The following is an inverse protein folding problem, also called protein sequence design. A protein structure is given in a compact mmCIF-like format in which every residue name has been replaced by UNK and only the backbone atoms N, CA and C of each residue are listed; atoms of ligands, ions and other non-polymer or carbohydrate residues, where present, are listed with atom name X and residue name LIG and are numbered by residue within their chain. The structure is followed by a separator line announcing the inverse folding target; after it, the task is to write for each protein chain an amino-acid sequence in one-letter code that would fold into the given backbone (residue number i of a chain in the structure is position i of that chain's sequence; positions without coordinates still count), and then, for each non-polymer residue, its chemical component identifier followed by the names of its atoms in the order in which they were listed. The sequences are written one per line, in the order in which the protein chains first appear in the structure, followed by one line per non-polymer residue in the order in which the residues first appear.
data_IF_506620880518
#
_entry.id   IF_506620880518
#
_cell.length_a   1.000
_cell.length_b   1.000
_cell.length_c   1.000
_cell.angle_alpha   90.00
_cell.angle_beta   90.00
_cell.angle_gamma   90.00
#
_symmetry.space_group_name_H-M   'P 1'
#
loop_
_entity.id
_entity.type
_entity.pdbx_description
1 polymer ?
#
# COMPACT_ATOMS: atom_id res chain seq x y z
N UNK A 1 -7.39 -18.34 -11.85
CA UNK A 1 -6.60 -16.68 -12.21
C UNK A 1 -5.39 -16.82 -12.01
N UNK A 2 -4.62 -17.46 -11.06
CA UNK A 2 -2.59 -17.46 -10.75
C UNK A 2 -2.48 -18.16 -11.86
N UNK A 3 -2.63 -19.73 -12.14
CA UNK A 3 -2.02 -19.99 -13.41
C UNK A 3 -2.19 -19.05 -14.46
N UNK A 4 -3.35 -18.54 -14.94
CA UNK A 4 -3.41 -17.73 -15.93
C UNK A 4 -2.53 -16.37 -15.94
N UNK A 5 -2.12 -15.87 -14.90
CA UNK A 5 -1.14 -14.88 -14.38
C UNK A 5 0.07 -15.63 -14.90
N UNK A 6 0.66 -16.86 -14.20
CA UNK A 6 2.08 -17.13 -14.36
C UNK A 6 2.09 -17.52 -15.46
N UNK A 7 1.08 -17.88 -16.80
CA UNK A 7 1.63 -18.15 -18.00
C UNK A 7 1.28 -17.11 -18.90
N UNK A 8 0.93 -15.74 -18.72
CA UNK A 8 0.67 -14.82 -19.63
C UNK A 8 1.17 -13.40 -18.99
N UNK A 9 1.55 -13.40 -18.01
CA UNK A 9 2.19 -12.52 -17.41
C UNK A 9 3.29 -12.86 -16.18
N UNK A 10 4.28 -13.71 -16.68
CA UNK A 10 5.90 -14.37 -15.53
C UNK A 10 6.58 -13.42 -15.05
N UNK A 11 6.70 -12.55 -15.04
CA UNK A 11 7.10 -11.21 -14.39
C UNK A 11 6.32 -10.84 -13.50
N UNK A 12 5.38 -11.11 -13.52
CA UNK A 12 4.48 -10.60 -12.11
C UNK A 12 4.32 -11.34 -11.35
N UNK A 13 4.46 -10.43 -9.94
CA UNK A 13 4.10 -11.17 -8.96
C UNK A 13 2.80 -11.15 -8.53
N UNK A 14 2.35 -12.32 -8.08
CA UNK A 14 0.51 -12.54 -7.90
C UNK A 14 0.70 -12.36 -6.34
N UNK A 15 -0.27 -11.03 -5.75
CA UNK A 15 -0.28 -10.83 -4.24
C UNK A 15 -1.58 -11.21 -4.03
N UNK A 16 -2.25 -11.60 -2.69
CA UNK A 16 -3.21 -12.21 -2.22
C UNK A 16 -3.88 -10.88 -1.42
N UNK A 17 -5.36 -10.12 -2.01
CA UNK A 17 -5.65 -9.05 -1.08
C UNK A 17 -5.47 -9.14 0.43
N UNK A 18 -5.22 -8.42 0.89
CA UNK A 18 -5.02 -8.84 2.12
C UNK A 18 -6.83 -8.12 2.92
N UNK A 19 -7.33 -7.33 2.33
CA UNK A 19 -8.83 -7.13 2.84
C UNK A 19 -9.74 -8.46 2.54
N UNK A 20 -9.46 -9.01 1.25
CA UNK A 20 -10.26 -10.52 1.35
C UNK A 20 -9.82 -11.15 2.41
N UNK A 21 -8.35 -11.21 2.44
CA UNK A 21 -8.17 -12.29 3.79
C UNK A 21 -8.76 -12.06 4.83
N UNK A 22 -8.46 -10.54 5.23
CA UNK A 22 -9.40 -10.41 6.53
C UNK A 22 -10.62 -10.44 7.04
N UNK A 23 -11.26 -10.23 5.72
CA UNK A 23 -13.00 -10.62 5.72
C UNK A 23 -13.02 -11.91 6.18
N UNK A 24 -12.30 -13.24 5.56
CA UNK A 24 -12.56 -14.67 5.75
C UNK A 24 -12.08 -14.79 7.19
N UNK A 25 -11.33 -14.25 8.05
CA UNK A 25 -10.86 -14.16 9.36
C UNK A 25 -12.14 -14.19 10.51
N UNK A 26 -13.15 -13.64 10.55
CA UNK A 26 -14.18 -13.36 11.02
C UNK A 26 -15.12 -14.74 10.39
N UNK A 27 -15.43 -14.69 9.50
CA UNK A 27 -15.93 -16.43 9.10
C UNK A 27 -15.77 -17.33 9.68
N UNK A 28 -13.78 -17.35 9.40
CA UNK A 28 -13.41 -18.58 9.81
C UNK A 28 -13.03 -19.01 11.01
N UNK A 29 -12.92 -17.93 11.87
CA UNK A 29 -12.62 -17.92 12.93
C UNK A 29 -13.10 -16.95 14.36
N UNK A 30 -14.89 -16.86 14.12
CA UNK A 30 -15.45 -15.72 14.41
C UNK A 30 -15.28 -15.69 16.03
N UNK A 31 -15.01 -16.62 16.97
CA UNK A 31 -14.98 -16.94 18.10
C UNK A 31 -13.49 -16.13 19.04
N UNK A 32 -12.43 -16.02 17.82
CA UNK A 32 -11.34 -15.52 18.24
C UNK A 32 -11.29 -14.36 17.30
N UNK A 33 -11.32 -14.32 16.22
CA UNK A 33 -10.56 -12.80 15.83
C UNK A 33 -11.44 -11.84 16.13
N UNK A 34 -12.39 -11.46 15.92
CA UNK A 34 -13.33 -9.94 17.18
C UNK A 34 -12.87 -9.44 18.09
N UNK A 35 -12.51 -10.44 18.71
CA UNK A 35 -11.72 -10.28 20.37
C UNK A 35 -10.63 -10.21 20.90
N UNK A 36 -9.92 -10.28 19.79
CA UNK A 36 -8.23 -10.34 20.00
C UNK A 36 -7.43 -9.53 18.96
N UNK A 37 -6.58 -8.34 19.37
CA UNK A 37 -5.75 -8.00 18.42
C UNK A 37 -4.68 -8.46 18.08
N UNK A 38 -4.20 -9.76 18.61
CA UNK A 38 -3.22 -10.28 18.13
C UNK A 38 -2.86 -10.87 16.80
N UNK A 39 -4.11 -11.20 16.04
CA UNK A 39 -4.02 -11.27 14.86
C UNK A 39 -3.27 -10.37 14.29
N UNK A 40 -3.84 -9.24 14.44
CA UNK A 40 -3.67 -7.89 13.67
C UNK A 40 -2.46 -7.60 13.93
N UNK A 41 -1.55 -7.86 15.19
CA UNK A 41 -0.35 -7.44 15.87
C UNK A 41 0.44 -8.20 14.39
N UNK A 42 0.41 -10.12 14.64
CA UNK A 42 0.81 -10.75 13.79
C UNK A 42 0.96 -10.51 12.70
N UNK A 43 0.18 -10.19 12.26
CA UNK A 43 -0.22 -9.79 10.38
C UNK A 43 0.33 -9.09 9.66
N UNK A 44 0.08 -7.45 10.61
CA UNK A 44 0.39 -6.30 10.09
C UNK A 44 1.87 -5.78 10.91
N UNK A 45 1.88 -5.88 12.21
CA UNK A 45 3.15 -5.27 12.93
C UNK A 45 4.14 -6.34 12.97
N UNK A 46 4.34 -6.84 11.60
CA UNK A 46 5.38 -7.84 11.73
C UNK A 46 6.36 -7.27 10.42
N UNK A 47 7.69 -6.84 10.87
CA UNK A 47 8.34 -6.34 9.84
C UNK A 47 9.13 -6.96 9.89
N UNK A 48 10.19 -8.02 10.00
CA UNK A 48 10.84 -9.41 9.84
C UNK A 48 10.14 -10.69 9.21
N UNK A 49 10.65 -11.80 8.62
CA UNK A 49 10.33 -12.91 8.29
C UNK A 49 10.56 -13.72 9.89
N UNK A 50 11.66 -13.64 10.35
CA UNK A 50 11.21 -14.26 11.73
C UNK A 50 10.55 -13.90 12.92
N UNK A 51 10.04 -12.72 13.08
CA UNK A 51 9.67 -11.98 14.13
C UNK A 51 8.05 -12.31 13.68
N UNK A 52 7.40 -12.61 12.36
CA UNK A 52 6.10 -13.24 11.99
C UNK A 52 6.04 -14.44 12.49
N UNK A 53 7.16 -15.41 12.22
CA UNK A 53 7.23 -16.84 12.57
C UNK A 53 7.06 -17.14 13.44
N UNK A 54 7.91 -16.52 14.54
CA UNK A 54 7.98 -16.56 16.19
C UNK A 54 6.18 -16.10 16.79
N UNK A 55 5.57 -14.95 15.94
CA UNK A 55 4.42 -14.29 16.27
C UNK A 55 3.07 -15.36 15.77
N UNK A 56 3.19 -16.15 14.66
CA UNK A 56 2.26 -17.22 14.19
C UNK A 56 2.33 -18.45 15.06
N UNK A 57 3.46 -18.64 15.36
CA UNK A 57 3.75 -19.88 15.99
C UNK A 57 2.86 -19.50 17.15
N UNK A 58 2.95 -18.59 18.13
CA UNK A 58 2.70 -18.36 19.43
C UNK A 58 1.24 -18.35 19.15
N UNK A 59 0.49 -17.56 18.51
CA UNK A 59 -0.59 -17.09 18.25
C UNK A 59 -1.72 -18.43 18.06
N UNK A 60 -0.86 -19.81 16.83
CA UNK A 60 -1.55 -20.82 16.61
C UNK A 60 -1.71 -21.52 17.76
N UNK A 61 -0.58 -21.86 18.80
CA UNK A 61 -0.60 -22.46 19.84
C UNK A 61 -1.36 -22.05 21.46
N UNK A 62 -1.37 -20.48 20.69
CA UNK A 62 -2.44 -19.51 21.82
C UNK A 62 -3.91 -20.22 21.97
N UNK A 63 -4.55 -20.46 21.20
CA UNK A 63 -5.82 -20.39 20.38
C UNK A 63 -6.34 -22.23 19.95
N UNK A 64 -5.26 -22.91 20.64
CA UNK A 64 -5.32 -24.15 19.94
C UNK A 64 -5.80 -24.58 18.67
N UNK A 65 -5.40 -23.92 17.80
CA UNK A 65 -5.58 -23.47 15.96
C UNK A 65 -4.88 -24.54 14.84
N UNK A 66 -3.41 -25.70 15.67
CA UNK A 66 -2.73 -26.54 15.22
C UNK A 66 -3.83 -27.07 13.93
N UNK A 67 -4.47 -27.68 14.16
CA UNK A 67 -5.43 -28.54 13.33
C UNK A 67 -6.50 -27.66 12.42
N UNK A 68 -6.57 -26.33 12.59
CA UNK A 68 -7.12 -25.71 11.38
C UNK A 68 -6.26 -25.64 10.33
N UNK A 69 -7.65 -26.29 9.22
CA UNK A 69 -6.97 -26.88 7.90
C UNK A 69 -7.18 -25.07 7.04
N UNK A 70 -7.72 -24.42 7.47
CA UNK A 70 -8.21 -23.28 6.70
C UNK A 70 -6.43 -22.14 7.06
N UNK A 71 -6.58 -22.19 8.62
CA UNK A 71 -5.09 -21.59 8.75
C UNK A 71 -3.71 -21.97 8.49
N UNK A 72 -3.40 -23.39 7.99
CA UNK A 72 -2.71 -23.95 7.79
C UNK A 72 -2.42 -24.02 6.20
N UNK A 73 -3.81 -24.11 5.46
CA UNK A 73 -3.28 -23.53 4.12
C UNK A 73 -3.33 -22.09 3.80
N UNK A 74 -3.82 -21.62 4.84
CA UNK A 74 -3.78 -19.57 4.16
C UNK A 74 -1.71 -19.46 5.01
N UNK A 75 -1.19 -20.17 6.02
CA UNK A 75 0.22 -19.96 6.22
C UNK A 75 1.06 -20.50 5.14
N UNK A 76 0.35 -21.68 4.42
CA UNK A 76 1.43 -22.52 3.12
C UNK A 76 1.66 -21.29 2.31
N UNK A 77 0.43 -20.20 2.35
CA UNK A 77 0.75 -18.75 1.09
C UNK A 77 1.37 -17.89 1.76
N UNK A 78 1.91 -17.19 2.84
CA UNK A 78 2.51 -16.79 3.59
C UNK A 78 3.47 -15.60 2.43
N UNK A 79 3.99 -16.08 1.73
CA UNK A 79 4.50 -15.50 0.70
C UNK A 79 3.67 -14.33 -0.22
N UNK A 80 2.56 -15.32 -0.35
CA UNK A 80 1.93 -13.70 -1.20
C UNK A 80 1.14 -12.68 -0.41
N UNK A 81 1.39 -12.73 0.91
CA UNK A 81 0.22 -11.76 1.36
C UNK A 81 0.83 -11.41 3.11
N UNK A 82 1.73 -11.68 3.44
CA UNK A 82 2.52 -11.53 4.69
C UNK A 82 3.44 -10.28 4.40
N UNK A 83 3.15 -9.30 5.05
CA UNK A 83 3.71 -7.90 4.41
C UNK A 83 5.53 -8.51 4.63
N UNK A 84 5.65 -9.06 6.14
CA UNK A 84 7.24 -9.13 5.99
C UNK A 84 8.01 -10.22 4.90
N UNK A 85 7.15 -11.01 3.85
CA UNK A 85 7.87 -11.89 3.12
C UNK A 85 7.73 -11.12 1.80
N UNK A 86 6.62 -9.90 1.85
CA UNK A 86 6.23 -9.42 0.11
C UNK A 86 7.48 -8.20 -0.50
N UNK A 87 7.60 -7.76 1.06
CA UNK A 87 9.10 -6.55 1.18
C UNK A 87 9.46 -6.36 -0.08
N UNK A 88 9.59 -7.10 -0.95
CA UNK A 88 10.83 -7.26 -2.00
C UNK A 88 9.94 -6.98 -3.48
N UNK A 89 8.30 -6.85 -3.06
CA UNK A 89 7.19 -6.55 -4.17
C UNK A 89 6.70 -5.36 -4.16
N UNK A 90 7.03 -4.27 -5.06
CA UNK A 90 6.93 -2.85 -5.35
C UNK A 90 4.84 -2.84 -5.07
N UNK A 91 3.98 -2.82 -4.49
CA UNK A 91 2.84 -3.00 -4.67
C UNK A 91 2.15 -1.25 -4.16
N UNK A 92 2.83 -0.72 -4.56
CA UNK A 92 2.60 1.15 -4.70
C UNK A 92 1.31 1.36 -3.48
N UNK A 93 1.78 0.95 -2.68
CA UNK A 93 0.56 0.88 -1.29
C UNK A 93 -0.57 0.30 -1.18
N UNK A 94 -0.83 -0.93 -2.73
CA UNK A 94 -2.29 -1.78 -2.53
C UNK A 94 -2.15 -2.90 -1.38
N UNK A 95 -2.61 -2.51 -0.19
CA UNK A 95 -2.03 -3.49 0.71
C UNK A 95 -3.86 -3.52 1.40
N UNK A 96 -4.60 -2.43 0.56
CA UNK A 96 -6.13 -2.45 1.68
C UNK A 96 -7.22 -2.16 0.21
N UNK A 97 -8.60 -2.19 0.93
CA UNK A 97 -9.54 -1.94 -0.02
C UNK A 97 -9.58 -0.98 -0.76
N UNK A 98 -8.64 0.15 -0.69
CA UNK A 98 -8.61 1.38 -1.74
C UNK A 98 -9.49 1.63 -3.16
N UNK A 99 -8.60 0.06 -3.78
CA UNK A 99 -8.99 0.06 -5.20
C UNK A 99 -10.52 -0.37 -5.51
N UNK A 100 -10.69 -1.51 -4.50
CA UNK A 100 -12.42 -1.82 -5.06
C UNK A 100 -13.17 -0.64 -3.88
N UNK A 101 -12.95 -0.17 -3.05
CA UNK A 101 -13.94 1.11 -2.36
C UNK A 101 -13.72 2.14 -3.80
N UNK A 102 -12.93 2.52 -4.21
CA UNK A 102 -12.97 3.46 -4.90
C UNK A 102 -13.41 3.30 -6.62
N UNK A 103 -13.34 1.84 -6.68
CA UNK A 103 -14.04 1.59 -7.93
C UNK A 103 -15.94 1.34 -8.02
N UNK A 104 -16.19 0.80 -6.38
CA UNK A 104 -17.27 0.92 -5.59
C UNK A 104 -17.70 2.54 -5.67
N UNK A 105 -16.93 3.46 -5.10
CA UNK A 105 -17.37 4.87 -4.66
C UNK A 105 -17.48 5.35 -6.21
N UNK A 106 -16.77 5.09 -6.85
CA UNK A 106 -16.87 5.68 -8.88
C UNK A 106 -18.20 5.37 -9.47
N UNK A 107 -18.46 4.23 -9.27
CA UNK A 107 -19.90 3.86 -9.87
C UNK A 107 -21.07 3.77 -8.46
N UNK A 108 -20.66 4.41 -7.64
CA UNK A 108 -22.70 4.21 -6.47
C UNK A 108 -23.03 5.13 -6.95
N UNK A 109 -22.79 6.17 -7.71
CA UNK A 109 -24.06 7.50 -8.16
C UNK A 109 -24.22 6.92 -9.53
N UNK A 110 -23.65 5.88 -10.45
CA UNK A 110 -24.31 5.38 -11.26
C UNK A 110 -25.23 4.16 -11.48
N UNK A 111 -24.77 3.21 -10.41
CA UNK A 111 -25.22 1.50 -10.42
C UNK A 111 -26.05 1.26 -9.21
N UNK A 112 -26.90 0.77 -8.63
CA UNK A 112 -27.66 -0.17 -7.78
C UNK A 112 -27.84 -1.37 -7.96
N UNK A 113 -27.59 -2.15 -6.67
CA UNK A 113 -28.27 -3.54 -6.75
C UNK A 113 -29.28 -3.73 -7.59
N UNK A 114 -30.25 -2.73 -7.86
CA UNK A 114 -31.62 -3.46 -8.78
C UNK A 114 -31.22 -2.99 -10.38
N UNK A 115 -30.25 -2.20 -10.74
CA UNK A 115 -29.52 -1.77 -12.45
C UNK A 115 -29.69 -2.78 -13.00
N UNK A 116 -30.51 -3.13 -14.11
CA UNK A 116 -30.47 -4.26 -15.10
C UNK A 116 -29.08 -4.11 -16.07
N UNK A 117 -28.89 -5.12 -16.93
CA UNK A 117 -27.87 -4.87 -17.60
C UNK A 117 -27.46 -3.98 -18.85
N UNK A 118 -28.59 -3.89 -19.50
CA UNK A 118 -28.82 -2.45 -20.40
C UNK A 118 -28.40 -1.34 -19.49
N UNK A 119 -28.82 -0.54 -18.61
CA UNK A 119 -29.24 0.24 -17.85
C UNK A 119 -27.28 0.45 -17.04
N UNK A 120 -27.14 -0.83 -16.81
CA UNK A 120 -25.25 -0.64 -16.31
C UNK A 120 -24.46 -0.21 -17.15
N UNK A 121 -24.71 -0.89 -18.66
CA UNK A 121 -23.74 -0.23 -19.38
C UNK A 121 -23.98 1.10 -20.12
N UNK A 122 -24.79 1.49 -20.13
CA UNK A 122 -25.21 3.09 -20.26
C UNK A 122 -24.71 3.83 -19.14
N UNK A 123 -24.91 3.63 -18.23
CA UNK A 123 -24.21 4.43 -16.71
C UNK A 123 -22.84 3.93 -16.69
N UNK A 124 -22.24 3.03 -17.14
CA UNK A 124 -21.11 2.74 -17.20
C UNK A 124 -20.65 3.46 -17.86
N UNK A 125 -21.14 3.88 -19.50
CA UNK A 125 -19.84 4.59 -20.05
C UNK A 125 -20.31 6.38 -19.54
N UNK A 126 -21.51 6.69 -19.29
CA UNK A 126 -21.70 8.23 -18.61
C UNK A 126 -20.57 8.03 -17.66
N UNK A 127 -20.30 7.28 -16.36
CA UNK A 127 -19.22 7.70 -15.92
C UNK A 127 -17.68 7.49 -15.96
N UNK A 128 -17.91 6.76 -17.31
CA UNK A 128 -16.12 6.83 -17.79
C UNK A 128 -15.69 7.94 -18.46
N UNK A 129 -17.34 8.83 -19.57
CA UNK A 129 -17.23 10.00 -19.79
C UNK A 129 -16.67 10.72 -19.05
N UNK A 130 -17.35 11.27 -18.04
CA UNK A 130 -17.63 11.96 -16.82
C UNK A 130 -16.10 12.22 -15.94
N UNK A 131 -15.23 11.13 -16.25
CA UNK A 131 -13.99 10.52 -15.67
C UNK A 131 -13.21 11.61 -16.95
N UNK A 132 -13.26 11.13 -17.85
CA UNK A 132 -12.28 11.71 -19.29
C UNK A 132 -12.62 13.21 -18.97
N UNK A 133 -13.82 13.78 -19.00
CA UNK A 133 -14.07 15.09 -18.62
C UNK A 133 -13.35 15.91 -17.76
N UNK A 134 -13.22 15.55 -16.12
CA UNK A 134 -12.60 15.40 -15.42
C UNK A 134 -11.16 15.67 -15.46
N UNK A 135 -10.22 14.73 -16.00
CA UNK A 135 -8.58 14.27 -16.46
C UNK A 135 -8.75 15.34 -17.56
N UNK A 136 -9.28 15.40 -18.09
CA UNK A 136 -9.33 16.59 -19.28
C UNK A 136 -9.14 18.39 -18.77
N UNK A 137 -10.02 18.63 -18.20
CA UNK A 137 -9.77 19.46 -17.18
C UNK A 137 -8.29 19.64 -16.51
N UNK A 138 -8.43 19.11 -15.39
CA UNK A 138 -7.45 19.03 -14.72
C UNK A 138 -5.88 18.87 -15.61
N UNK A 139 -6.04 18.30 -16.73
CA UNK A 139 -4.72 18.48 -17.66
C UNK A 139 -4.57 19.99 -18.13
N UNK A 140 -5.72 20.68 -18.26
CA UNK A 140 -5.80 21.99 -18.76
C UNK A 140 -5.16 22.85 -17.76
N UNK A 141 -5.86 22.60 -16.93
CA UNK A 141 -5.11 23.58 -15.55
C UNK A 141 -3.86 23.36 -15.42
N UNK A 142 -3.41 22.41 -15.30
CA UNK A 142 -2.08 21.75 -15.11
C UNK A 142 -1.18 22.42 -16.52
N UNK A 143 -1.40 22.69 -16.97
CA UNK A 143 -0.90 22.87 -18.62
C UNK A 143 -1.15 25.13 -18.49
N UNK A 144 -1.90 25.26 -18.25
CA UNK A 144 -2.09 26.75 -18.12
C UNK A 144 -1.69 27.45 -16.79
N UNK A 145 -1.40 26.72 -15.72
CA UNK A 145 -0.85 27.93 -14.52
C UNK A 145 0.46 27.31 -14.14
N UNK A 146 1.35 27.78 -13.73
CA UNK A 146 2.75 27.92 -13.19
C UNK A 146 2.56 27.16 -11.73
N UNK A 147 3.61 25.97 -11.78
CA UNK A 147 3.76 25.77 -10.58
C UNK A 147 4.61 26.53 -9.46
N UNK A 148 4.35 26.95 -7.99
CA UNK A 148 4.65 27.97 -7.55
C UNK A 148 5.83 27.37 -6.88
N UNK A 149 7.01 27.38 -7.15
CA UNK A 149 8.73 27.12 -6.26
C UNK A 149 8.75 27.76 -4.84
N UNK A 150 9.02 26.85 -4.21
CA UNK A 150 9.16 27.14 -2.75
C UNK A 150 10.74 26.92 -1.90
N UNK A 151 11.47 26.25 -2.11
CA UNK A 151 12.49 25.84 -1.67
C UNK A 151 13.44 26.04 -3.04
N UNK A 152 13.27 26.15 -4.07
CA UNK A 152 14.36 26.77 -5.21
C UNK A 152 15.63 25.79 -5.53
N UNK A 153 15.60 24.55 -5.40
CA UNK A 153 15.83 23.27 -5.80
C UNK A 153 16.31 23.34 -6.95
N UNK A 154 17.20 22.33 -7.39
CA UNK A 154 17.32 21.95 -9.02
C UNK A 154 16.31 20.73 -8.63
N UNK A 155 16.55 19.50 -7.35
CA UNK A 155 15.50 18.64 -7.37
C UNK A 155 13.82 19.05 -7.57
N UNK A 156 13.67 20.51 -7.17
CA UNK A 156 12.11 20.86 -7.00
C UNK A 156 11.64 21.26 -8.25
N UNK A 157 12.70 21.82 -8.86
CA UNK A 157 12.81 22.52 -10.74
C UNK A 157 12.34 21.08 -11.37
N UNK A 158 13.32 20.44 -11.12
CA UNK A 158 13.01 18.98 -12.27
C UNK A 158 11.75 17.90 -11.87
N UNK A 159 11.36 18.38 -10.62
CA UNK A 159 10.26 17.94 -10.03
C UNK A 159 8.57 18.73 -10.58
N UNK A 160 8.47 19.70 -10.54
CA UNK A 160 7.68 20.88 -11.51
C UNK A 160 7.54 20.32 -13.20
N UNK A 161 9.11 19.86 -13.73
CA UNK A 161 8.95 19.69 -15.29
C UNK A 161 8.01 18.15 -15.73
N UNK A 162 8.25 17.52 -14.06
CA UNK A 162 7.56 15.95 -14.58
C UNK A 162 6.11 15.92 -13.63
N UNK A 163 5.90 15.96 -13.02
CA UNK A 163 4.87 15.75 -12.20
C UNK A 163 3.29 17.29 -12.24
N UNK A 164 2.60 16.24 -12.38
CA UNK A 164 1.04 16.90 -12.68
C UNK A 164 1.21 17.85 -11.38
N UNK A 165 0.19 18.63 -11.25
CA UNK A 165 -0.04 19.92 -10.21
C UNK A 165 -0.32 19.34 -8.86
N UNK A 166 -1.05 18.36 -8.93
CA UNK A 166 -1.21 17.43 -7.26
C UNK A 166 -0.27 17.09 -7.15
N UNK A 167 0.74 15.78 -7.88
CA UNK A 167 1.74 15.57 -7.63
C UNK A 167 2.94 15.88 -7.26
N UNK A 168 2.70 17.21 -7.64
CA UNK A 168 3.99 18.41 -7.49
C UNK A 168 3.81 18.52 -5.85
N UNK A 169 2.82 19.06 -5.84
CA UNK A 169 2.19 19.80 -4.32
C UNK A 169 2.59 18.80 -3.32
N UNK A 170 2.16 17.17 -3.38
CA UNK A 170 2.24 16.13 -2.44
C UNK A 170 4.22 16.09 -2.38
N UNK A 171 4.91 16.01 -4.16
CA UNK A 171 6.38 15.91 -3.89
C UNK A 171 6.68 17.27 -3.06
N UNK A 172 6.42 18.61 -3.06
CA UNK A 172 6.74 20.00 -2.25
C UNK A 172 6.54 19.32 -0.71
N UNK A 173 5.57 19.16 -0.37
CA UNK A 173 5.02 18.50 0.86
C UNK A 173 6.38 17.88 1.38
N UNK A 174 6.16 16.98 0.99
CA UNK A 174 7.81 15.76 1.09
C UNK A 174 9.19 15.84 1.49
N UNK A 175 8.91 16.81 0.05
CA UNK A 175 10.27 17.34 0.00
C UNK A 175 10.62 18.57 1.39
N UNK A 176 9.81 19.36 1.54
CA UNK A 176 9.92 19.99 2.93
C UNK A 176 10.03 19.14 3.77
N UNK A 177 8.73 18.08 4.46
CA UNK A 177 9.75 17.33 5.10
C UNK A 177 10.53 16.38 5.24
N UNK A 178 11.42 16.49 4.21
CA UNK A 178 12.94 15.58 4.38
C UNK A 178 14.13 16.69 4.53
N UNK A 179 13.62 17.85 4.25
CA UNK A 179 14.49 18.41 5.19
C UNK A 179 15.00 18.67 6.82
N UNK A 180 13.87 18.25 7.51
CA UNK A 180 13.22 18.02 9.15
C UNK A 180 15.12 16.69 8.94
N UNK A 181 15.13 16.36 8.36
CA UNK A 181 15.98 14.97 8.51
C UNK A 181 17.37 15.07 8.62
N UNK A 182 18.22 15.16 9.11
CA UNK A 182 19.87 14.17 9.14
C UNK A 182 20.46 13.52 9.04
N UNK A 183 21.24 13.25 7.74
CA UNK A 183 21.71 11.94 7.05
C UNK A 183 23.42 12.26 7.81
N UNK A 184 23.67 10.95 8.53
CA UNK A 184 25.17 10.82 8.97
C UNK A 184 25.78 9.92 8.25
N UNK A 185 27.31 10.21 7.93
CA UNK A 185 27.76 8.27 7.53
C UNK A 185 27.94 7.56 8.46
N UNK A 186 27.56 6.11 8.62
CA UNK A 186 27.67 5.33 9.53
C UNK A 186 28.67 4.67 9.80
N UNK A 187 30.13 5.13 11.05
CA UNK A 187 31.11 4.97 10.29
C UNK A 187 31.14 3.81 10.95
N UNK A 188 30.53 3.30 12.08
CA UNK A 188 30.64 1.84 12.88
C UNK A 188 30.39 0.65 12.17
N UNK A 189 29.41 1.03 10.95
CA UNK A 189 29.15 -0.33 10.00
C UNK A 189 29.91 -0.32 9.11
N UNK A 190 30.79 1.14 8.60
CA UNK A 190 31.35 0.94 7.48
C UNK A 190 32.77 0.29 7.98
N UNK A 191 33.26 -0.10 8.51
CA UNK A 191 34.33 -0.55 9.11
C UNK A 191 34.92 -2.18 8.83
N UNK A 192 33.71 -2.98 8.35
CA UNK A 192 33.42 -4.25 7.63
C UNK A 192 34.30 -3.73 6.32
N UNK A 193 34.89 -4.59 5.27
CA UNK A 193 35.38 -4.35 3.91
C UNK A 193 34.40 -4.43 3.37
N UNK A 194 32.93 -3.58 3.33
CA UNK A 194 31.75 -3.73 2.48
C UNK A 194 31.78 -2.97 1.12
N UNK A 195 31.17 -3.28 0.08
CA UNK A 195 31.34 -2.76 -1.49
C UNK A 195 29.97 -0.86 -0.50
N UNK A 196 29.29 -1.34 -0.05
CA UNK A 196 28.15 -0.71 0.48
C UNK A 196 28.72 0.72 1.84
N UNK A 197 27.95 1.74 1.28
CA UNK A 197 28.52 3.40 2.47
C UNK A 197 26.99 2.65 3.63
N UNK A 198 26.82 3.09 4.40
CA UNK A 198 25.75 2.98 5.58
C UNK A 198 25.66 4.24 5.90
N UNK A 199 24.37 4.80 6.26
CA UNK A 199 23.66 5.94 6.43
C UNK A 199 22.97 5.79 7.49
N UNK A 200 22.70 6.52 9.09
CA UNK A 200 22.15 6.89 9.76
C UNK A 200 21.26 8.07 9.35
N UNK A 201 19.84 8.04 9.57
CA UNK A 201 18.93 8.89 9.10
C UNK A 201 18.13 9.50 10.58
N UNK A 202 18.59 10.65 10.93
CA UNK A 202 17.99 11.56 12.01
C UNK A 202 16.90 12.48 11.76
N UNK A 203 15.79 12.17 12.98
CA UNK A 203 14.56 13.30 12.70
C UNK A 203 14.97 14.22 14.09
N UNK A 204 14.79 15.11 14.15
CA UNK A 204 14.55 15.76 15.38
C UNK A 204 12.90 15.66 16.29
N UNK A 205 12.97 15.41 17.06
CA UNK A 205 12.08 15.42 17.63
C UNK A 205 11.94 16.75 18.33
N UNK A 206 10.94 17.58 18.11
CA UNK A 206 10.60 19.12 18.88
C UNK A 206 9.97 18.56 19.91
N UNK A 207 10.16 18.60 21.13
CA UNK A 207 9.10 18.67 22.33
C UNK A 207 7.46 19.11 22.20
N UNK A 208 6.57 18.67 22.26
CA UNK A 208 5.83 19.42 22.06
C UNK A 208 4.99 20.37 23.15
N UNK A 209 6.17 20.80 23.88
CA UNK A 209 5.55 22.02 24.45
C UNK A 209 6.53 23.36 24.54
N UNK A 210 6.58 24.61 23.81
CA UNK A 210 6.78 25.56 23.78
C UNK A 210 6.44 26.64 22.66
#
# INVERSE_FOLDING_TARGET
MAGAISSQLPNTTHLLCSWHISNKFPEKLASYYSKHPDFNNCIYNSLTEDVFEDRWKALVVKYELEDNTWLQGLYGLKHKWIKAFTRSTFSAGQTTTSRSEGMNAFFDSYVSSCTGLKEFVENAQKALERQFMREKEEDFKTRQTCRGIKMKTALEQHGASIYTKTMFRKFQEQLVEATTYFVEKDRDRSLEEDEYTYYKCYRQLVDPEK
#
